data_IF_901504926987
#
_entry.id   IF_901504926987
#
_cell.length_a   1.000
_cell.length_b   1.000
_cell.length_c   1.000
_cell.angle_alpha   90.00
_cell.angle_beta   90.00
_cell.angle_gamma   90.00
#
_symmetry.space_group_name_H-M   'P 1'
#
loop_
_entity.id
_entity.type
_entity.pdbx_description
1 polymer ?
#
# COMPACT_ATOMS: atom_id res chain seq x y z
N UNK A 1 -47.13 -60.88 14.62
CA UNK A 1 -46.23 -60.55 14.57
C UNK A 1 -45.18 -59.28 14.12
N UNK A 2 -45.29 -57.90 14.04
CA UNK A 2 -44.75 -56.76 13.39
C UNK A 2 -43.35 -56.32 14.00
N UNK A 3 -42.54 -56.36 12.77
CA UNK A 3 -41.19 -56.13 12.74
C UNK A 3 -40.95 -54.39 13.29
N UNK A 4 -40.77 -54.07 13.94
CA UNK A 4 -40.29 -52.59 13.85
C UNK A 4 -39.18 -51.94 13.59
N UNK A 5 -38.80 -51.48 11.86
CA UNK A 5 -37.95 -51.00 11.68
C UNK A 5 -37.33 -49.84 12.19
N UNK A 6 -36.65 -49.80 13.10
CA UNK A 6 -35.73 -48.24 13.56
C UNK A 6 -34.60 -47.89 12.35
N UNK A 7 -35.44 -46.80 11.80
CA UNK A 7 -34.69 -46.10 10.53
C UNK A 7 -33.88 -44.81 11.89
N UNK A 8 -32.31 -44.97 12.39
CA UNK A 8 -31.67 -44.18 12.57
C UNK A 8 -31.31 -42.56 11.71
N UNK A 9 -32.45 -42.41 11.48
CA UNK A 9 -32.14 -40.57 10.95
C UNK A 9 -30.61 -40.39 11.77
N UNK A 10 -29.43 -40.31 11.46
CA UNK A 10 -28.12 -39.45 11.69
C UNK A 10 -28.52 -37.95 11.08
N UNK A 11 -28.67 -36.50 11.67
CA UNK A 11 -29.62 -35.84 11.41
C UNK A 11 -27.51 -35.00 11.65
N UNK A 12 -27.08 -35.11 10.40
CA UNK A 12 -26.22 -34.04 9.98
C UNK A 12 -26.30 -32.87 10.82
N UNK A 13 -26.29 -32.47 11.47
CA UNK A 13 -26.39 -30.62 11.69
C UNK A 13 -24.89 -30.44 11.01
N UNK A 14 -25.36 -29.86 9.76
CA UNK A 14 -24.22 -28.81 8.80
C UNK A 14 -24.24 -27.18 9.49
N UNK A 15 -23.61 -27.38 10.47
CA UNK A 15 -23.46 -25.56 11.41
C UNK A 15 -22.59 -25.27 10.43
N UNK A 16 -23.34 -24.26 9.02
CA UNK A 16 -22.94 -23.76 8.50
C UNK A 16 -22.91 -22.53 9.57
N UNK A 17 -21.58 -22.57 9.80
CA UNK A 17 -21.65 -21.09 10.48
C UNK A 17 -21.76 -20.08 9.67
N UNK A 18 -23.26 -19.32 9.59
CA UNK A 18 -23.74 -18.30 8.64
C UNK A 18 -22.72 -16.80 9.42
N UNK A 19 -21.59 -16.46 8.44
CA UNK A 19 -20.67 -15.66 8.59
C UNK A 19 -22.12 -14.37 8.65
N UNK A 20 -22.08 -13.93 9.94
CA UNK A 20 -22.88 -12.44 10.13
C UNK A 20 -22.41 -11.69 9.31
N UNK A 21 -23.33 -11.61 7.96
CA UNK A 21 -23.00 -10.55 6.95
C UNK A 21 -22.68 -8.96 8.18
N UNK A 22 -21.45 -8.31 7.87
CA UNK A 22 -21.34 -7.56 8.87
C UNK A 22 -22.52 -6.95 8.76
N UNK A 23 -23.26 -6.15 9.82
CA UNK A 23 -24.37 -5.07 10.25
C UNK A 23 -23.80 -3.86 10.11
N UNK A 24 -23.83 -3.08 9.34
CA UNK A 24 -23.74 -1.60 9.00
C UNK A 24 -24.07 -0.95 10.14
N UNK A 25 -23.01 -0.74 10.94
CA UNK A 25 -23.45 0.42 12.12
C UNK A 25 -24.27 1.55 11.61
N UNK A 26 -25.56 2.22 12.12
CA UNK A 26 -26.07 3.14 12.02
C UNK A 26 -25.58 4.60 12.59
N UNK A 27 -24.39 3.88 13.35
CA UNK A 27 -23.27 5.28 14.22
C UNK A 27 -22.37 5.71 13.08
N UNK A 28 -22.34 7.13 12.70
CA UNK A 28 -21.46 7.64 12.03
C UNK A 28 -20.72 8.85 12.80
N UNK A 29 -19.80 7.93 13.34
CA UNK A 29 -18.52 8.69 14.11
C UNK A 29 -17.85 9.36 13.22
N UNK A 30 -17.16 8.63 11.39
CA UNK A 30 -16.40 9.43 11.38
C UNK A 30 -16.90 10.42 10.44
N UNK A 31 -18.64 10.77 10.11
CA UNK A 31 -19.46 11.78 9.14
C UNK A 31 -19.42 12.92 10.08
N UNK A 32 -19.54 12.57 11.66
CA UNK A 32 -19.73 13.65 13.05
C UNK A 32 -18.72 14.66 12.80
N UNK A 33 -17.35 13.50 13.07
CA UNK A 33 -16.40 14.93 13.18
C UNK A 33 -15.98 15.19 11.83
N UNK A 34 -15.72 14.80 10.36
CA UNK A 34 -15.71 15.17 9.30
C UNK A 34 -16.60 16.28 8.80
N UNK A 35 -17.80 16.18 9.06
CA UNK A 35 -18.49 17.31 9.09
C UNK A 35 -18.00 18.40 8.55
N UNK A 36 -17.42 19.36 9.45
CA UNK A 36 -17.34 20.48 9.53
C UNK A 36 -16.37 20.57 8.64
N UNK A 37 -15.46 19.93 7.87
CA UNK A 37 -14.36 19.85 7.02
C UNK A 37 -15.02 19.63 6.12
N UNK A 38 -16.08 19.27 5.80
CA UNK A 38 -16.66 19.16 4.10
C UNK A 38 -17.72 20.39 4.27
N UNK A 39 -18.32 20.93 5.50
CA UNK A 39 -19.07 21.95 5.10
C UNK A 39 -18.55 23.54 5.00
N UNK A 40 -17.29 23.96 5.29
CA UNK A 40 -16.16 24.85 5.63
C UNK A 40 -15.13 24.55 3.76
N UNK A 41 -15.67 23.34 3.27
CA UNK A 41 -14.62 22.99 1.76
C UNK A 41 -13.03 22.67 2.11
N UNK A 42 -12.70 22.62 2.92
CA UNK A 42 -11.01 21.98 3.40
C UNK A 42 -10.91 20.88 2.95
N UNK A 43 -11.98 19.49 3.47
CA UNK A 43 -12.14 18.48 2.88
C UNK A 43 -13.17 18.12 2.05
N UNK A 44 -12.55 18.29 0.14
CA UNK A 44 -13.56 17.83 -0.83
C UNK A 44 -14.98 16.98 -0.83
N UNK A 45 -14.18 15.50 -0.26
CA UNK A 45 -14.92 14.10 0.13
C UNK A 45 -13.78 12.92 0.75
N UNK A 46 -14.35 12.13 1.40
CA UNK A 46 -13.79 11.21 1.92
C UNK A 46 -14.89 9.86 1.91
N UNK A 47 -14.15 8.63 2.05
CA UNK A 47 -14.74 7.54 2.96
C UNK A 47 -13.76 7.18 3.69
N UNK A 48 -14.48 6.51 5.00
CA UNK A 48 -14.01 5.91 5.81
C UNK A 48 -14.41 4.75 5.99
N UNK A 49 -13.89 3.71 6.48
CA UNK A 49 -14.30 2.31 6.47
C UNK A 49 -13.66 1.81 8.46
N UNK A 50 -14.23 1.37 9.48
CA UNK A 50 -14.12 1.10 10.47
C UNK A 50 -14.47 -0.41 10.77
N UNK A 51 -14.14 -1.33 11.01
CA UNK A 51 -14.83 -2.29 11.06
C UNK A 51 -13.58 -3.22 12.42
N UNK A 52 -14.80 -3.99 13.02
CA UNK A 52 -14.49 -4.95 13.95
C UNK A 52 -15.42 -5.92 14.42
N UNK A 53 -14.87 -7.23 14.80
CA UNK A 53 -15.84 -8.28 15.32
C UNK A 53 -16.82 -8.22 14.19
N UNK A 54 -16.83 -8.27 12.81
CA UNK A 54 -18.28 -8.52 11.99
C UNK A 54 -18.63 -6.85 11.86
N UNK A 55 -18.62 -6.27 12.39
CA UNK A 55 -19.41 -4.95 12.59
C UNK A 55 -18.51 -4.27 11.80
N UNK A 56 -19.16 -3.20 10.64
CA UNK A 56 -18.67 -2.60 9.49
C UNK A 56 -19.69 -1.09 9.81
N UNK A 57 -18.97 -0.05 10.16
CA UNK A 57 -19.09 0.93 9.99
C UNK A 57 -18.44 1.86 8.52
N UNK A 58 -19.21 2.72 7.53
CA UNK A 58 -18.82 2.78 6.60
C UNK A 58 -19.23 4.35 6.44
N UNK A 59 -18.44 5.06 5.78
CA UNK A 59 -18.65 6.48 5.76
C UNK A 59 -18.50 6.88 4.87
N UNK A 60 -19.15 7.72 3.41
CA UNK A 60 -18.90 8.04 2.24
C UNK A 60 -19.59 9.62 2.49
N UNK A 61 -18.48 11.07 2.42
CA UNK A 61 -19.14 12.04 3.11
C UNK A 61 -18.43 12.85 1.75
N UNK A 62 -19.42 13.94 1.70
CA UNK A 62 -18.75 15.49 0.00
C UNK A 62 -18.39 14.72 -0.89
N UNK A 63 -18.03 15.27 -1.71
CA UNK A 63 -17.61 15.03 -3.31
C UNK A 63 -16.41 13.98 -3.64
N UNK A 64 -16.71 13.27 -4.97
CA UNK A 64 -15.56 12.71 -5.88
C UNK A 64 -14.86 13.98 -6.34
N UNK A 65 -15.94 14.60 -6.78
CA UNK A 65 -15.78 15.89 -7.73
C UNK A 65 -16.62 17.10 -7.49
N UNK A 66 -16.20 17.74 -7.11
CA UNK A 66 -16.75 19.01 -6.34
C UNK A 66 -17.43 19.91 -7.58
N UNK A 67 -16.81 20.37 -8.36
CA UNK A 67 -17.57 20.61 -9.71
C UNK A 67 -18.59 20.32 -10.30
N UNK A 68 -18.59 19.22 -10.78
CA UNK A 68 -19.60 17.88 -10.95
C UNK A 68 -20.80 17.73 -9.99
N UNK A 69 -20.61 17.95 -8.89
CA UNK A 69 -21.17 17.54 -7.48
C UNK A 69 -21.60 16.39 -7.50
N UNK A 70 -20.54 15.66 -8.01
CA UNK A 70 -20.32 14.30 -8.05
C UNK A 70 -20.13 13.46 -6.49
N UNK A 71 -20.94 13.37 -5.50
CA UNK A 71 -21.37 12.62 -4.54
C UNK A 71 -20.24 11.06 -4.42
N UNK A 72 -19.13 11.02 -3.81
CA UNK A 72 -18.44 10.33 -3.42
C UNK A 72 -18.96 8.86 -2.88
N UNK A 73 -18.41 7.81 -3.26
CA UNK A 73 -18.45 6.08 -3.50
C UNK A 73 -18.14 5.12 -3.12
N UNK A 74 -18.06 4.20 -2.69
CA UNK A 74 -17.07 3.47 -2.12
C UNK A 74 -16.29 2.67 -3.61
N UNK A 75 -17.32 2.56 -4.28
CA UNK A 75 -16.70 1.79 -6.00
C UNK A 75 -16.10 2.89 -7.03
N UNK A 76 -15.64 4.52 -6.69
CA UNK A 76 -14.94 5.32 -6.74
C UNK A 76 -13.44 5.24 -7.40
N UNK A 77 -13.30 5.29 -8.15
CA UNK A 77 -11.56 4.79 -8.51
C UNK A 77 -10.46 6.14 -7.99
N UNK A 78 -9.52 5.21 -7.24
CA UNK A 78 -8.30 6.41 -6.83
C UNK A 78 -7.17 5.59 -6.74
N UNK A 79 -5.95 6.88 -6.71
CA UNK A 79 -4.56 6.30 -6.99
C UNK A 79 -4.17 6.14 -5.35
N UNK A 80 -3.58 5.26 -5.05
CA UNK A 80 -3.74 4.78 -3.72
C UNK A 80 -2.07 5.07 -3.46
N UNK A 81 -1.56 5.08 -4.71
CA UNK A 81 0.12 5.84 -4.25
C UNK A 81 0.65 4.52 -3.29
N UNK A 82 1.24 4.99 -2.03
CA UNK A 82 2.16 4.48 -2.00
C UNK A 82 1.44 2.67 -0.93
N UNK A 83 0.42 2.86 -1.12
CA UNK A 83 -0.13 1.46 -0.24
C UNK A 83 0.22 0.39 -1.09
N UNK A 84 0.51 0.76 -2.88
CA UNK A 84 1.23 -0.45 -3.47
C UNK A 84 2.25 -0.97 -3.18
N UNK A 85 2.78 -0.92 -2.46
CA UNK A 85 4.19 -1.17 -1.63
C UNK A 85 3.69 -2.67 -1.17
N UNK A 86 2.66 -2.67 -0.25
CA UNK A 86 1.93 -3.49 0.41
C UNK A 86 1.77 -5.21 -0.56
N UNK A 87 0.91 -4.40 -1.82
CA UNK A 87 0.79 -5.75 -2.78
C UNK A 87 2.22 -6.23 -3.38
N UNK A 88 3.37 -5.10 -3.98
CA UNK A 88 5.04 -5.86 -4.12
C UNK A 88 5.22 -6.77 -2.48
N UNK A 89 5.28 -6.68 -1.38
CA UNK A 89 5.22 -6.82 -0.55
C UNK A 89 5.09 -8.63 -0.35
N UNK A 90 3.62 -8.66 -0.16
CA UNK A 90 2.71 -9.41 -0.94
C UNK A 90 2.85 -11.10 -1.57
N UNK A 91 3.72 -10.18 -2.58
CA UNK A 91 3.90 -10.86 -4.03
C UNK A 91 5.38 -11.83 -3.65
N UNK A 92 6.11 -10.82 -3.05
CA UNK A 92 7.66 -11.38 -2.83
C UNK A 92 7.56 -12.37 -1.52
N UNK A 93 6.32 -12.22 -0.43
CA UNK A 93 6.33 -12.63 0.78
C UNK A 93 5.66 -14.52 -0.10
N UNK A 94 4.83 -14.52 -0.93
CA UNK A 94 5.08 -15.31 -1.53
C UNK A 94 6.02 -16.57 -2.35
N UNK A 95 6.65 -15.93 -3.33
CA UNK A 95 7.61 -16.41 -3.37
C UNK A 95 8.53 -17.42 -2.54
N UNK A 96 8.96 -16.66 -1.48
CA UNK A 96 9.41 -16.32 0.01
C UNK A 96 9.11 -18.13 0.56
N UNK A 97 7.75 -18.15 0.60
CA UNK A 97 6.51 -19.38 1.10
C UNK A 97 7.27 -20.63 0.08
N UNK A 98 7.00 -20.50 -1.24
CA UNK A 98 7.56 -21.18 -1.82
C UNK A 98 8.50 -21.65 -2.17
N UNK A 99 9.62 -21.18 -1.72
CA UNK A 99 10.81 -21.73 -1.33
C UNK A 99 11.90 -21.54 -2.64
N UNK A 100 11.36 -20.45 -3.33
CA UNK A 100 11.57 -19.62 -4.70
C UNK A 100 13.08 -18.88 -4.75
N UNK A 101 12.69 -18.23 -3.28
CA UNK A 101 14.09 -16.84 -3.27
C UNK A 101 13.57 -16.81 -1.40
N UNK A 102 14.86 -16.49 -0.26
CA UNK A 102 14.89 -15.88 0.16
C UNK A 102 15.26 -14.86 0.67
N UNK A 103 14.47 -13.93 1.76
CA UNK A 103 14.87 -12.79 2.06
C UNK A 103 16.45 -11.86 2.21
N UNK A 104 17.29 -13.43 2.32
CA UNK A 104 18.65 -12.92 2.97
C UNK A 104 19.40 -13.02 1.24
N UNK A 105 18.66 -13.46 0.32
CA UNK A 105 19.12 -13.88 -0.97
C UNK A 105 20.15 -12.65 -1.55
N UNK A 106 21.06 -12.56 -1.90
CA UNK A 106 21.77 -10.83 -2.59
C UNK A 106 20.66 -11.04 -4.04
N UNK A 107 20.64 -9.46 -4.32
CA UNK A 107 19.26 -9.00 -5.31
C UNK A 107 20.76 -9.89 -6.48
N UNK A 108 21.84 -9.47 -6.85
CA UNK A 108 22.76 -9.82 -7.53
C UNK A 108 22.44 -11.34 -8.27
N UNK A 109 22.01 -12.14 -7.42
CA UNK A 109 21.41 -13.61 -7.39
C UNK A 109 20.40 -13.56 -9.07
N UNK A 110 19.51 -12.86 -8.46
CA UNK A 110 18.33 -12.51 -9.65
C UNK A 110 18.53 -11.25 -10.81
N UNK A 111 19.45 -10.24 -10.12
CA UNK A 111 19.62 -9.33 -11.26
C UNK A 111 21.38 -9.03 -11.23
N UNK A 112 21.86 -9.78 -11.85
CA UNK A 112 23.35 -9.69 -12.09
C UNK A 112 24.18 -8.64 -11.83
N UNK A 113 23.04 -7.33 -12.45
CA UNK A 113 23.40 -5.78 -12.65
C UNK A 113 24.00 -5.10 -10.89
N UNK A 114 23.58 -5.92 -9.87
CA UNK A 114 24.00 -5.30 -8.57
C UNK A 114 24.31 -6.15 -8.20
N UNK A 115 25.65 -6.85 -8.71
CA UNK A 115 27.18 -7.67 -8.21
C UNK A 115 27.90 -6.49 -7.77
N UNK A 116 28.08 -5.38 -8.24
CA UNK A 116 29.00 -4.38 -7.89
C UNK A 116 28.25 -2.80 -7.59
N UNK A 117 28.18 -2.57 -6.86
CA UNK A 117 26.95 -1.28 -6.03
C UNK A 117 28.46 -0.38 -5.64
N UNK A 118 27.92 1.34 -6.52
CA UNK A 118 28.97 2.27 -5.50
C UNK A 118 28.19 2.72 -4.81
N UNK A 119 28.27 3.15 -3.29
CA UNK A 119 28.37 3.96 -2.63
C UNK A 119 29.06 5.55 -2.34
N UNK A 120 27.92 6.41 -2.00
CA UNK A 120 28.01 8.45 -2.07
C UNK A 120 28.88 8.34 -0.80
N UNK A 121 30.39 8.86 -0.91
CA UNK A 121 30.74 9.49 0.12
C UNK A 121 30.66 11.04 0.12
N UNK A 122 30.93 11.98 -0.70
CA UNK A 122 30.65 13.15 -0.86
C UNK A 122 29.84 13.71 -2.07
N UNK A 123 29.83 14.50 -2.30
CA UNK A 123 29.25 15.55 -3.39
C UNK A 123 30.05 16.90 -3.15
N UNK A 124 30.51 17.41 -4.26
CA UNK A 124 31.34 18.82 -3.72
C UNK A 124 31.45 19.63 -5.20
N UNK A 125 30.61 20.78 -5.61
CA UNK A 125 30.92 21.25 -6.93
C UNK A 125 30.75 20.14 -8.26
N UNK A 126 30.18 19.39 -8.05
CA UNK A 126 29.33 18.61 -8.76
C UNK A 126 30.18 17.18 -9.10
N UNK A 127 31.00 17.02 -8.40
CA UNK A 127 31.93 16.27 -8.01
C UNK A 127 31.56 14.80 -7.00
N UNK A 128 31.55 13.95 -7.62
CA UNK A 128 30.97 12.69 -6.69
C UNK A 128 31.93 12.20 -6.31
N UNK A 129 32.90 11.80 -5.05
CA UNK A 129 33.58 10.53 -4.48
C UNK A 129 32.77 9.28 -4.03
N UNK A 130 33.48 8.04 -4.98
CA UNK A 130 32.74 6.87 -4.36
C UNK A 130 33.58 6.10 -4.17
N UNK A 131 32.69 5.09 -2.76
CA UNK A 131 33.85 3.78 -2.70
C UNK A 131 32.58 2.57 -3.26
N UNK A 132 33.37 1.19 -3.56
CA UNK A 132 32.50 0.22 -3.57
C UNK A 132 31.99 0.08 -2.30
N UNK A 133 30.95 -0.75 -2.70
CA UNK A 133 29.86 -1.00 -1.39
C UNK A 133 30.20 -2.26 -0.47
N UNK A 134 30.34 -2.21 0.74
CA UNK A 134 31.02 -2.98 1.59
C UNK A 134 30.29 -4.02 1.78
N UNK A 135 28.72 -3.91 1.59
CA UNK A 135 27.42 -4.80 2.22
C UNK A 135 26.66 -5.06 1.59
N UNK A 136 26.47 -6.21 1.16
CA UNK A 136 25.73 -7.32 -0.19
C UNK A 136 24.40 -6.85 0.29
N UNK A 137 23.71 -6.13 -1.10
CA UNK A 137 22.14 -5.81 -1.27
C UNK A 137 21.31 -7.04 -1.07
N UNK A 138 20.64 -7.29 0.08
CA UNK A 138 19.63 -8.48 -0.03
C UNK A 138 18.57 -8.01 -0.37
N UNK A 139 17.65 -8.93 -0.69
CA UNK A 139 16.06 -8.73 -0.92
C UNK A 139 15.13 -7.75 -0.01
N UNK A 140 15.44 -8.16 1.54
CA UNK A 140 15.05 -7.68 2.76
C UNK A 140 14.95 -6.70 2.84
N UNK A 141 16.14 -6.10 2.84
CA UNK A 141 16.92 -3.90 2.46
C UNK A 141 16.52 -3.62 1.03
N UNK A 142 16.06 -3.88 -0.05
CA UNK A 142 15.42 -3.07 -1.05
C UNK A 142 14.26 -2.88 -0.53
N UNK A 143 13.14 -4.08 0.07
CA UNK A 143 11.45 -3.90 0.82
C UNK A 143 11.27 -3.15 1.96
N UNK A 144 12.12 -3.47 3.06
CA UNK A 144 12.29 -2.54 3.99
C UNK A 144 12.78 -1.33 3.99
N UNK A 145 13.63 -0.97 2.78
CA UNK A 145 14.01 0.39 2.76
C UNK A 145 15.66 0.51 3.47
N UNK A 146 16.07 -0.28 3.49
CA UNK A 146 17.32 -0.08 4.26
C UNK A 146 18.32 0.01 2.85
N UNK A 147 18.02 -0.53 1.85
CA UNK A 147 18.97 -0.59 0.29
C UNK A 147 20.05 0.57 0.17
N UNK A 148 19.92 1.44 0.53
CA UNK A 148 20.50 2.72 0.39
C UNK A 148 20.40 3.63 -1.08
N UNK A 149 18.97 3.34 -1.40
CA UNK A 149 18.01 3.88 -2.89
C UNK A 149 17.55 5.77 -2.40
N UNK A 150 17.73 6.11 -3.24
CA UNK A 150 17.06 7.64 -3.18
C UNK A 150 15.58 7.49 -3.49
N UNK A 151 14.83 8.39 -2.96
CA UNK A 151 12.87 8.03 -3.35
C UNK A 151 13.26 7.39 -4.04
N UNK A 152 13.91 8.41 -5.68
CA UNK A 152 13.24 8.15 -6.92
C UNK A 152 14.15 8.32 -7.41
N UNK A 153 14.40 7.15 -8.73
CA UNK A 153 15.91 7.78 -9.70
C UNK A 153 14.70 8.32 -10.71
N UNK A 154 15.55 9.52 -10.99
CA UNK A 154 14.95 10.01 -12.09
C UNK A 154 15.63 9.48 -13.26
N UNK A 155 15.50 8.42 -14.01
CA UNK A 155 15.98 8.41 -15.89
C UNK A 155 15.53 9.67 -16.61
N UNK A 156 16.11 10.95 -16.66
CA UNK A 156 15.58 11.53 -16.94
C UNK A 156 16.27 10.94 -18.69
N UNK A 157 15.12 10.45 -19.52
CA UNK A 157 15.04 10.46 -20.85
C UNK A 157 14.10 11.70 -21.62
N UNK A 158 15.29 11.85 -22.13
CA UNK A 158 15.10 13.55 -23.23
C UNK A 158 13.93 13.51 -23.77
N UNK A 159 13.12 11.85 -24.30
CA UNK A 159 12.42 12.09 -25.27
C UNK A 159 11.27 11.36 -24.10
N UNK A 160 10.79 11.34 -23.12
CA UNK A 160 9.48 11.18 -22.05
C UNK A 160 9.29 12.93 -21.57
N UNK A 161 7.81 13.28 -22.50
CA UNK A 161 7.73 13.93 -21.47
C UNK A 161 6.61 14.01 -20.56
N UNK A 162 7.26 14.04 -19.41
CA UNK A 162 6.12 13.59 -18.07
C UNK A 162 6.76 14.15 -17.02
N UNK A 163 6.87 14.68 -16.31
CA UNK A 163 7.57 14.56 -15.18
C UNK A 163 7.27 13.48 -13.86
N UNK A 164 8.32 13.63 -13.11
CA UNK A 164 8.19 13.34 -11.68
C UNK A 164 8.67 11.85 -11.06
N UNK A 165 7.84 11.06 -12.07
CA UNK A 165 7.79 9.06 -11.51
C UNK A 165 8.20 8.62 -12.78
N UNK A 166 9.68 7.77 -12.03
CA UNK A 166 10.49 6.75 -12.90
C UNK A 166 9.91 6.57 -14.80
N UNK A 167 10.02 7.52 -15.19
CA UNK A 167 8.65 7.32 -16.46
C UNK A 167 9.39 6.61 -17.67
N UNK A 168 8.75 5.74 -18.32
CA UNK A 168 9.06 5.24 -19.21
C UNK A 168 9.89 4.20 -20.05
N UNK A 169 10.08 3.29 -18.72
CA UNK A 169 11.14 2.34 -18.84
C UNK A 169 10.31 1.47 -18.35
N UNK A 170 10.56 0.01 -18.61
CA UNK A 170 9.94 -1.30 -17.90
C UNK A 170 10.56 -1.36 -16.56
N UNK A 171 9.81 -2.09 -15.54
CA UNK A 171 10.51 -2.15 -14.54
C UNK A 171 12.20 -2.56 -14.34
N UNK A 172 12.62 -3.95 -15.04
CA UNK A 172 13.86 -4.45 -15.24
C UNK A 172 14.63 -3.30 -15.45
N UNK A 173 14.47 -2.61 -16.46
CA UNK A 173 15.56 -1.61 -17.30
C UNK A 173 15.62 -0.53 -16.07
N UNK A 174 14.24 0.17 -15.24
CA UNK A 174 14.41 1.27 -14.65
C UNK A 174 15.31 0.46 -12.97
N UNK A 175 15.26 -1.13 -12.78
CA UNK A 175 16.21 -1.75 -11.85
C UNK A 175 17.64 -1.43 -12.35
N UNK A 176 18.10 -2.05 -13.51
CA UNK A 176 19.54 -2.03 -13.90
C UNK A 176 19.37 -0.05 -13.85
N UNK A 177 18.91 0.89 -13.96
CA UNK A 177 19.64 2.39 -13.91
C UNK A 177 19.84 2.40 -12.73
N UNK A 178 18.85 2.02 -11.48
CA UNK A 178 19.20 1.61 -10.61
C UNK A 178 20.95 1.25 -9.45
N UNK A 179 20.84 0.06 -10.30
CA UNK A 179 22.22 -0.76 -10.23
C UNK A 179 23.18 0.65 -10.68
N UNK A 180 23.37 0.92 -11.77
CA UNK A 180 24.15 2.23 -12.30
C UNK A 180 24.51 3.50 -10.94
N UNK A 181 23.78 3.74 -10.84
CA UNK A 181 23.32 4.96 -9.41
C UNK A 181 24.27 4.59 -8.55
N UNK A 182 24.74 5.54 -7.92
CA UNK A 182 24.98 5.43 -6.39
C UNK A 182 24.27 5.42 -5.76
N UNK A 183 24.34 4.68 -4.64
CA UNK A 183 23.46 4.46 -3.18
C UNK A 183 23.97 5.14 -2.29
N UNK A 184 23.01 5.89 -1.59
CA UNK A 184 23.31 6.95 -0.22
C UNK A 184 23.87 6.74 0.88
N UNK A 185 23.84 5.47 0.82
CA UNK A 185 24.78 4.91 2.45
C UNK A 185 24.45 3.57 1.60
N UNK A 186 25.71 2.46 2.91
CA UNK A 186 25.91 1.14 2.99
C UNK A 186 25.31 0.70 3.48
N UNK A 187 24.41 -0.57 2.06
CA UNK A 187 23.48 -1.32 2.66
C UNK A 187 22.76 -2.01 3.98
N UNK A 188 22.01 -1.93 4.41
CA UNK A 188 21.67 -2.38 5.94
C UNK A 188 22.36 -0.96 7.18
N UNK A 189 22.76 -0.09 6.44
CA UNK A 189 23.26 0.54 7.68
C UNK A 189 22.46 2.05 8.31
N UNK A 190 21.56 1.79 7.41
CA UNK A 190 20.23 3.29 7.78
C UNK A 190 19.15 3.43 6.72
N UNK A 191 18.08 4.01 7.24
CA UNK A 191 16.67 3.50 6.55
C UNK A 191 16.06 4.79 5.93
N UNK A 192 16.56 5.19 4.62
CA UNK A 192 15.41 5.85 3.64
C UNK A 192 14.56 5.29 2.92
N UNK A 193 13.07 5.80 2.97
CA UNK A 193 12.51 5.36 1.98
C UNK A 193 12.45 5.91 0.79
N UNK A 194 11.90 4.89 0.05
CA UNK A 194 12.50 4.44 -1.58
C UNK A 194 11.48 3.96 -2.08
N UNK A 195 10.70 4.28 -3.27
CA UNK A 195 9.84 3.91 -4.07
C UNK A 195 11.02 2.59 -4.92
N UNK A 196 12.07 3.51 -5.37
CA UNK A 196 13.08 2.66 -6.43
C UNK A 196 13.39 1.15 -5.79
N UNK A 197 13.55 1.24 -4.62
CA UNK A 197 13.90 -0.32 -3.93
C UNK A 197 12.63 -1.09 -3.92
N UNK A 198 11.51 -0.68 -3.89
CA UNK A 198 10.54 -1.60 -3.80
C UNK A 198 10.33 -2.21 -5.83
N UNK A 199 10.86 -0.81 -6.77
CA UNK A 199 10.52 -1.17 -8.00
C UNK A 199 11.54 -2.35 -7.98
N UNK A 200 12.77 -2.63 -7.57
CA UNK A 200 13.85 -3.45 -7.40
C UNK A 200 12.90 -4.76 -7.07
N UNK A 201 12.11 -4.44 -5.62
CA UNK A 201 11.86 -5.66 -5.68
C UNK A 201 10.88 -6.25 -6.49
N UNK A 202 10.11 -5.66 -7.48
CA UNK A 202 9.36 -5.92 -8.61
C UNK A 202 9.95 -6.68 -9.56
N UNK A 203 11.44 -5.94 -9.73
CA UNK A 203 12.22 -6.71 -10.67
C UNK A 203 12.40 -7.96 -10.72
N UNK A 204 13.06 -8.31 -9.25
CA UNK A 204 13.27 -9.96 -8.82
C UNK A 204 12.00 -10.77 -8.58
N UNK A 205 10.85 -10.22 -8.73
CA UNK A 205 9.71 -11.01 -9.00
C UNK A 205 9.74 -11.31 -10.51
N UNK A 206 9.92 -10.41 -11.76
CA UNK A 206 10.04 -10.67 -12.83
C UNK A 206 11.16 -11.73 -12.94
N UNK A 207 12.15 -11.24 -12.96
CA UNK A 207 13.70 -12.36 -13.00
C UNK A 207 13.08 -13.93 -11.95
N UNK A 208 12.27 -14.21 -11.19
CA UNK A 208 11.97 -15.33 -10.58
C UNK A 208 11.19 -16.13 -11.05
N UNK A 209 10.41 -15.53 -11.68
CA UNK A 209 8.87 -15.95 -12.40
C UNK A 209 9.02 -15.98 -14.03
N UNK A 210 9.56 -14.93 -14.58
CA UNK A 210 9.37 -15.25 -16.11
C UNK A 210 8.34 -14.46 -17.07
N UNK A 211 7.54 -13.74 -15.86
CA UNK A 211 6.31 -12.91 -15.93
C UNK A 211 6.49 -11.32 -16.04
N UNK A 212 5.91 -10.55 -16.37
CA UNK A 212 5.80 -9.14 -15.66
C UNK A 212 5.06 -8.64 -14.59
N UNK A 213 5.69 -8.85 -13.74
CA UNK A 213 5.44 -8.24 -11.87
C UNK A 213 3.72 -7.83 -12.07
N UNK A 214 2.73 -7.02 -12.61
CA UNK A 214 1.86 -6.76 -12.84
C UNK A 214 0.71 -8.13 -13.13
N UNK A 215 1.64 -8.80 -14.50
CA UNK A 215 0.38 -9.97 -14.16
C UNK A 215 0.46 -10.92 -13.40
N UNK A 216 2.02 -10.94 -12.72
CA UNK A 216 1.60 -12.25 -11.61
C UNK A 216 1.39 -11.21 -10.26
N UNK A 217 1.35 -10.43 -9.83
CA UNK A 217 0.44 -9.66 -8.83
C UNK A 217 -0.96 -10.08 -9.29
N UNK A 218 -1.42 -9.51 -10.63
CA UNK A 218 -2.99 -10.04 -10.83
C UNK A 218 -3.19 -11.62 -10.83
N UNK A 219 -2.50 -12.64 -11.16
CA UNK A 219 -2.79 -13.94 -11.26
C UNK A 219 -3.01 -14.20 -9.48
N UNK A 220 -1.81 -13.91 -8.97
CA UNK A 220 -1.38 -14.68 -7.54
C UNK A 220 -2.25 -13.78 -6.35
N UNK A 221 -2.69 -12.45 -6.70
CA UNK A 221 -3.30 -11.43 -5.53
C UNK A 221 -4.55 -10.84 -6.30
N UNK A 222 -4.64 -10.29 -7.22
CA UNK A 222 -5.97 -9.94 -7.35
C UNK A 222 -7.30 -10.47 -7.80
N UNK A 223 -6.98 -11.30 -8.91
CA UNK A 223 -7.97 -12.40 -9.43
C UNK A 223 -8.13 -13.19 -8.19
N UNK A 224 -7.37 -13.85 -7.56
CA UNK A 224 -7.98 -14.58 -6.46
C UNK A 224 -8.88 -14.06 -4.77
N UNK A 225 -8.36 -12.45 -4.94
CA UNK A 225 -9.51 -11.91 -3.90
C UNK A 225 -10.59 -11.53 -4.54
N UNK A 226 -10.79 -11.78 -5.93
CA UNK A 226 -12.14 -10.73 -6.74
C UNK A 226 -11.56 -9.44 -6.79
N UNK A 227 -10.31 -8.51 -7.16
CA UNK A 227 -10.50 -7.32 -6.77
C UNK A 227 -10.42 -6.95 -8.06
N UNK A 228 -11.26 -7.05 -8.89
CA UNK A 228 -12.22 -6.46 -10.11
C UNK A 228 -11.67 -5.11 -10.58
N UNK A 229 -11.18 -4.08 -9.86
CA UNK A 229 -11.37 -2.70 -10.02
C UNK A 229 -10.32 -2.21 -9.32
N UNK A 230 -9.19 -2.55 -9.48
CA UNK A 230 -7.66 -2.71 -9.40
C UNK A 230 -6.60 -2.85 -10.61
N UNK A 231 -6.00 -1.39 -10.95
CA UNK A 231 -4.94 -1.77 -12.40
C UNK A 231 -4.17 -0.80 -11.95
N UNK A 232 -3.01 -0.90 -12.67
CA UNK A 232 -1.80 0.15 -13.27
C UNK A 232 -2.02 0.90 -14.28
N UNK A 233 -3.04 0.90 -15.14
CA UNK A 233 -3.30 1.23 -16.54
C UNK A 233 -5.09 1.55 -16.56
N UNK A 234 -5.95 2.22 -15.69
CA UNK A 234 -7.27 2.42 -15.91
C UNK A 234 -7.39 2.65 -17.35
N UNK A 235 -8.47 2.46 -17.73
CA UNK A 235 -8.57 3.05 -18.79
C UNK A 235 -9.70 4.36 -18.62
N UNK A 236 -9.75 5.03 -19.71
CA UNK A 236 -10.85 6.28 -19.73
C UNK A 236 -11.89 6.40 -19.01
N UNK A 237 -13.05 4.94 -19.16
CA UNK A 237 -13.94 4.33 -18.64
C UNK A 237 -13.85 4.44 -17.72
N UNK A 238 -13.05 3.77 -17.07
CA UNK A 238 -13.02 3.48 -15.59
C UNK A 238 -12.44 4.83 -15.37
N UNK A 239 -11.71 5.50 -15.33
CA UNK A 239 -11.39 7.04 -14.97
C UNK A 239 -12.50 8.35 -15.00
N UNK A 240 -13.42 7.83 -15.74
CA UNK A 240 -15.03 8.43 -15.59
C UNK A 240 -15.75 8.42 -14.14
N UNK A 241 -15.26 7.40 -13.10
CA UNK A 241 -15.59 7.47 -11.74
C UNK A 241 -14.20 7.75 -10.43
N UNK A 242 -13.10 8.00 -11.46
CA UNK A 242 -12.29 8.80 -10.29
C UNK A 242 -12.58 9.90 -9.83
N UNK A 243 -12.12 9.70 -8.20
CA UNK A 243 -11.99 10.45 -7.19
C UNK A 243 -10.89 11.85 -7.32
N UNK A 244 -11.14 13.19 -7.80
CA UNK A 244 -10.57 14.18 -8.49
C UNK A 244 -9.21 14.94 -6.88
N UNK A 245 -8.15 14.83 -7.61
CA UNK A 245 -7.14 15.58 -6.62
C UNK A 245 -7.29 16.74 -6.78
N UNK A 246 -7.32 17.02 -4.92
CA UNK A 246 -7.23 18.79 -4.49
C UNK A 246 -5.86 19.17 -3.92
N UNK A 247 -5.79 20.42 -3.35
CA UNK A 247 -4.87 20.71 -2.63
C UNK A 247 -5.31 21.89 -1.66
N UNK A 248 -4.76 21.50 -0.32
CA UNK A 248 -5.25 21.98 0.83
C UNK A 248 -4.08 23.37 0.85
N UNK A 249 -4.62 24.47 1.14
CA UNK A 249 -3.95 25.56 1.30
C UNK A 249 -4.19 25.55 3.03
N UNK A 250 -2.69 26.17 3.24
CA UNK A 250 -3.31 26.75 5.29
C UNK A 250 -4.90 27.36 5.40
N UNK A 251 -5.65 26.29 5.92
CA UNK A 251 -6.65 27.01 6.55
C UNK A 251 -7.62 27.57 5.24
N UNK A 252 -7.30 27.29 4.10
CA UNK A 252 -8.35 27.86 2.93
C UNK A 252 -9.41 26.14 2.14
N UNK A 253 -10.66 26.20 1.83
CA UNK A 253 -10.95 25.73 0.57
C UNK A 253 -10.08 24.61 -0.06
N UNK A 254 -9.97 23.50 0.06
CA UNK A 254 -9.19 22.48 -0.94
C UNK A 254 -9.62 23.12 -2.62
N UNK A 255 -8.48 23.30 -3.01
CA UNK A 255 -8.17 23.56 -4.43
C UNK A 255 -8.07 23.01 -5.76
N UNK A 256 -9.09 22.51 -6.94
CA UNK A 256 -8.75 21.80 -8.03
C UNK A 256 -7.40 22.54 -8.70
N UNK A 257 -6.55 21.96 -9.67
CA UNK A 257 -5.60 22.20 -10.18
C UNK A 257 -5.64 21.69 -11.37
N UNK A 258 -5.26 22.31 -12.62
CA UNK A 258 -4.91 21.11 -14.00
C UNK A 258 -3.34 20.14 -13.65
N UNK A 259 -2.81 20.63 -12.85
CA UNK A 259 -1.54 20.07 -12.92
C UNK A 259 -1.59 18.82 -11.69
N UNK A 260 -2.37 18.71 -10.89
CA UNK A 260 -3.11 17.72 -10.43
C UNK A 260 -3.99 16.80 -10.54
N UNK A 261 -4.83 17.22 -12.03
CA UNK A 261 -4.92 16.07 -12.92
C UNK A 261 -4.24 15.48 -13.48
N UNK A 262 -3.17 16.06 -14.04
CA UNK A 262 -1.49 15.31 -14.48
C UNK A 262 -0.90 14.99 -13.80
N UNK A 263 -1.05 14.94 -12.23
CA UNK A 263 -0.40 14.04 -11.68
C UNK A 263 -0.98 12.59 -10.96
N UNK A 264 -2.36 12.80 -11.33
CA UNK A 264 -3.29 11.62 -11.21
C UNK A 264 -3.57 10.82 -12.67
N UNK A 265 -2.01 10.79 -13.64
CA UNK A 265 -2.55 9.75 -15.00
C UNK A 265 -1.83 8.76 -14.34
N UNK A 266 -2.56 7.66 -14.99
CA UNK A 266 -1.35 6.62 -15.50
C UNK A 266 0.05 6.60 -15.21
N UNK A 267 0.80 6.09 -15.01
CA UNK A 267 2.44 6.53 -14.56
C UNK A 267 3.33 6.48 -16.36
N UNK A 268 2.68 6.61 -17.71
CA UNK A 268 2.68 6.57 -18.57
C UNK A 268 2.19 5.94 -19.63
N UNK A 269 1.92 6.53 -21.21
CA UNK A 269 1.30 6.43 -22.27
C UNK A 269 1.53 5.13 -22.51
N UNK A 270 2.13 4.44 -22.88
CA UNK A 270 3.25 3.12 -22.75
C UNK A 270 2.63 1.98 -22.19
N UNK A 271 1.92 2.30 -21.29
CA UNK A 271 1.90 1.23 -20.46
C UNK A 271 2.75 0.33 -20.01
N UNK A 272 4.10 0.91 -19.81
CA UNK A 272 5.00 -0.35 -19.81
C UNK A 272 6.07 -0.03 -18.21
N UNK A 273 5.78 0.92 -17.00
CA UNK A 273 5.89 0.91 -15.87
C UNK A 273 4.85 0.84 -15.18
N UNK A 274 5.05 -0.41 -14.32
CA UNK A 274 3.93 -0.76 -13.35
C UNK A 274 4.69 -0.51 -12.08
N UNK A 275 4.83 0.77 -11.62
CA UNK A 275 5.57 1.09 -9.92
C UNK A 275 4.74 0.40 -8.88
N UNK A 276 5.88 -0.51 -8.48
CA UNK A 276 5.40 -1.34 -7.08
C UNK A 276 5.33 -0.13 -6.18
N UNK A 277 6.11 0.90 -6.00
CA UNK A 277 6.46 1.84 -5.05
C UNK A 277 5.16 3.12 -5.07
N UNK A 278 4.13 2.95 -5.80
CA UNK A 278 2.87 3.48 -5.95
C UNK A 278 1.81 4.12 -7.20
N UNK A 279 2.09 2.58 -8.29
CA UNK A 279 1.74 2.84 -9.27
C UNK A 279 0.10 2.66 -9.41
N UNK A 280 -0.52 1.66 -8.61
CA UNK A 280 -2.24 1.32 -8.21
C UNK A 280 -2.86 1.90 -8.61
N UNK A 281 -4.14 2.25 -9.52
CA UNK A 281 -5.13 2.39 -9.01
C UNK A 281 -6.39 1.68 -8.16
N UNK A 282 -7.06 2.37 -7.84
CA UNK A 282 -7.93 0.88 -6.90
C UNK A 282 -9.61 1.64 -6.38
N UNK A 283 -10.00 1.22 -5.89
CA UNK A 283 -11.37 1.59 -5.12
C UNK A 283 -11.53 0.77 -3.41
N UNK A 284 -12.45 1.74 -2.82
CA UNK A 284 -12.22 1.28 -1.20
C UNK A 284 -12.51 -0.13 -0.97
N UNK A 285 -13.69 -0.53 -1.87
CA UNK A 285 -13.88 -2.25 -1.99
C UNK A 285 -12.92 -2.88 -2.25
N UNK A 286 -11.88 -2.83 -3.32
CA UNK A 286 -11.49 -3.64 -3.15
C UNK A 286 -10.29 -3.68 -2.43
N UNK A 287 -9.56 -2.33 -1.88
CA UNK A 287 -8.92 -2.09 -0.83
C UNK A 287 -8.77 -2.65 0.51
N UNK A 288 -10.14 -3.05 0.48
CA UNK A 288 -10.79 -4.13 1.72
C UNK A 288 -10.34 -5.49 1.91
N UNK A 289 -10.78 -5.93 0.51
CA UNK A 289 -10.27 -7.21 0.19
C UNK A 289 -8.91 -7.47 0.55
N UNK A 290 -7.83 -6.49 0.14
CA UNK A 290 -6.78 -6.95 -0.07
C UNK A 290 -6.59 -6.92 1.85
N UNK A 291 -6.83 -5.86 2.10
CA UNK A 291 -6.07 -5.44 3.67
C UNK A 291 -7.25 -6.88 4.60
N UNK A 292 -8.23 -6.84 4.58
CA UNK A 292 -8.79 -7.74 5.41
C UNK A 292 -8.35 -8.92 4.92
N UNK A 293 -7.62 -9.70 4.25
CA UNK A 293 -6.96 -10.46 3.39
C UNK A 293 -5.31 -10.68 4.70
N UNK A 294 -5.21 -9.35 5.08
CA UNK A 294 -3.97 -9.53 5.73
C UNK A 294 -4.05 -9.70 7.02
N UNK A 295 -5.75 -9.00 8.00
CA UNK A 295 -6.09 -8.79 8.56
C UNK A 295 -6.67 -10.60 9.17
N UNK A 296 -6.48 -11.61 8.44
CA UNK A 296 -6.90 -12.36 8.35
C UNK A 296 -6.30 -14.10 8.08
N UNK A 297 -4.83 -13.17 8.19
CA UNK A 297 -3.68 -13.79 8.06
C UNK A 297 -3.31 -14.52 6.70
N UNK A 298 -3.33 -14.32 5.84
CA UNK A 298 -3.49 -14.60 4.45
C UNK A 298 -5.07 -15.12 3.98
N UNK A 299 -6.03 -15.24 4.64
CA UNK A 299 -7.41 -15.34 4.08
C UNK A 299 -8.27 -14.53 3.35
N UNK A 300 -8.74 -14.40 2.43
CA UNK A 300 -9.53 -13.46 1.71
C UNK A 300 -11.03 -13.63 2.49
N UNK A 301 -11.75 -12.51 2.44
CA UNK A 301 -13.31 -12.80 2.43
C UNK A 301 -14.35 -13.91 1.53
N UNK A 302 -13.61 -14.54 0.53
CA UNK A 302 -13.90 -15.22 -0.24
C UNK A 302 -13.58 -16.46 0.31
N UNK A 303 -12.71 -17.06 1.31
CA UNK A 303 -12.24 -18.02 1.74
C UNK A 303 -10.82 -18.36 0.83
N UNK A 304 -10.39 -17.92 -0.15
CA UNK A 304 -9.21 -18.11 -0.61
C UNK A 304 -8.13 -17.75 -0.04
N UNK A 305 -7.08 -18.60 -0.10
CA UNK A 305 -5.37 -18.68 0.91
C UNK A 305 -5.05 -17.87 -0.04
N UNK A 306 -4.20 -16.80 -0.18
CA UNK A 306 -3.03 -15.95 -0.73
C UNK A 306 -1.56 -16.32 -0.23
N UNK A 307 -1.64 -16.60 1.11
CA UNK A 307 -0.47 -16.50 2.40
C UNK A 307 -0.98 -17.77 3.34
N UNK A 308 0.43 -17.95 3.66
CA UNK A 308 0.04 -19.29 4.62
C UNK A 308 -0.11 -18.17 6.01
N UNK A 309 -0.43 -18.57 7.39
CA UNK A 309 -0.82 -17.52 8.66
C UNK A 309 1.23 -16.86 8.53
N UNK A 310 1.56 -18.13 8.91
CA UNK A 310 2.98 -17.98 9.71
C UNK A 310 3.57 -16.85 8.72
N UNK A 311 3.62 -16.84 7.38
CA UNK A 311 4.26 -15.98 6.96
C UNK A 311 3.80 -14.61 7.01
N UNK A 312 2.63 -14.11 7.21
CA UNK A 312 2.06 -12.72 7.23
C UNK A 312 2.76 -12.92 8.37
N UNK A 313 3.04 -13.32 9.90
CA UNK A 313 2.90 -13.44 11.42
C UNK A 313 4.57 -12.62 11.26
N UNK A 314 5.43 -13.62 10.60
CA UNK A 314 6.53 -13.43 10.63
C UNK A 314 7.35 -12.15 9.57
N UNK A 315 7.36 -11.98 8.79
CA UNK A 315 7.27 -11.12 7.06
C UNK A 315 6.29 -9.88 6.97
N UNK A 316 5.42 -9.99 7.13
CA UNK A 316 4.64 -8.40 6.84
C UNK A 316 3.73 -7.75 8.14
N UNK A 317 3.61 -8.84 8.84
CA UNK A 317 3.03 -7.85 10.32
C UNK A 317 3.85 -7.25 11.74
N UNK A 318 5.67 -7.77 10.82
CA UNK A 318 6.23 -7.17 12.49
C UNK A 318 7.45 -6.73 11.46
N UNK A 319 8.40 -6.11 11.60
CA UNK A 319 9.46 -5.25 11.14
C UNK A 319 10.80 -6.44 10.56
N UNK A 320 10.81 -6.30 9.49
CA UNK A 320 12.35 -7.01 9.13
C UNK A 320 13.56 -6.16 9.25
N UNK A 321 13.54 -4.77 9.82
CA UNK A 321 14.53 -3.87 9.99
C UNK A 321 15.20 -4.27 11.30
N UNK A 322 16.37 -3.78 11.61
CA UNK A 322 17.26 -3.97 12.30
C UNK A 322 16.71 -3.56 13.88
N UNK A 323 16.71 -3.73 14.73
CA UNK A 323 16.16 -3.38 16.02
C UNK A 323 16.26 -1.86 16.67
N UNK A 324 17.83 -1.34 15.85
CA UNK A 324 17.67 0.18 16.30
C UNK A 324 16.91 0.98 15.06
N UNK A 325 16.19 0.57 14.46
CA UNK A 325 15.57 1.03 13.13
C UNK A 325 14.01 1.62 13.30
N UNK A 326 13.12 2.33 12.62
CA UNK A 326 11.94 2.23 12.63
C UNK A 326 11.16 1.38 12.24
N UNK A 327 9.61 1.07 12.64
CA UNK A 327 9.15 -0.23 12.12
C UNK A 327 9.03 -0.75 10.74
N UNK A 328 9.35 -1.26 9.95
CA UNK A 328 8.63 -1.75 8.54
C UNK A 328 9.21 -2.89 8.10
N UNK A 329 7.86 -3.38 7.33
CA UNK A 329 8.44 -4.76 6.55
C UNK A 329 8.57 -4.95 5.49
N UNK A 330 7.82 -5.64 4.46
CA UNK A 330 7.84 -5.82 2.90
C UNK A 330 7.25 -5.04 2.65
N UNK A 331 7.02 -3.48 2.56
CA UNK A 331 6.43 -2.98 1.74
C UNK A 331 5.30 -2.12 2.57
N UNK A 332 5.45 -2.34 4.23
CA UNK A 332 4.23 -1.99 4.89
C UNK A 332 5.02 -1.42 6.02
N UNK A 333 4.24 -0.20 6.50
CA UNK A 333 4.50 -0.39 8.21
C UNK A 333 4.31 -1.18 8.84
N UNK A 334 5.12 -1.64 10.05
CA UNK A 334 4.98 -3.16 10.82
C UNK A 334 5.67 -2.72 11.97
N UNK A 335 4.87 -3.02 13.10
CA UNK A 335 5.32 -2.79 14.47
C UNK A 335 6.77 -3.51 14.94
N UNK A 336 7.41 -3.11 15.80
CA UNK A 336 9.20 -3.43 15.91
C UNK A 336 8.84 -5.18 16.89
N UNK A 337 7.55 -5.12 17.55
CA UNK A 337 7.38 -6.49 17.94
C UNK A 337 5.82 -6.40 17.95
N UNK A 338 5.48 -8.07 17.89
CA UNK A 338 3.92 -8.40 17.87
C UNK A 338 3.21 -8.44 19.18
N UNK A 339 2.33 -8.00 18.88
CA UNK A 339 1.34 -7.58 20.27
C UNK A 339 -0.01 -6.99 19.81
N UNK A 340 -0.82 -7.05 21.25
CA UNK A 340 -2.52 -7.54 20.84
C UNK A 340 -2.53 -5.69 20.01
N UNK A 341 -1.93 -4.56 20.58
CA UNK A 341 -2.34 -3.36 19.83
C UNK A 341 -1.52 -3.18 18.83
N UNK A 342 -0.76 -4.00 18.32
CA UNK A 342 0.29 -3.91 16.78
C UNK A 342 -0.69 -3.92 15.84
N UNK A 343 -0.57 -2.56 14.99
CA UNK A 343 -1.08 -2.34 13.81
C UNK A 343 -0.05 -1.97 12.77
N UNK A 344 -0.62 -2.83 11.17
CA UNK A 344 0.32 -2.84 10.46
C UNK A 344 -0.57 -2.39 9.18
N UNK A 345 -0.14 -1.92 7.98
CA UNK A 345 -0.49 -1.64 6.53
C UNK A 345 0.36 -0.29 6.05
N UNK A 346 -0.43 0.47 5.04
CA UNK A 346 0.20 1.46 4.53
C UNK A 346 -0.72 2.58 5.05
N UNK A 347 0.23 3.73 4.31
CA UNK A 347 -0.73 5.27 3.96
C UNK A 347 -0.15 5.47 2.72
N UNK A 348 -0.66 6.14 1.78
CA UNK A 348 -0.69 6.78 0.35
C UNK A 348 -0.59 8.02 0.72
N UNK A 349 0.23 8.85 -0.86
CA UNK A 349 0.27 10.18 -0.93
C UNK A 349 -1.37 10.64 -1.29
N UNK A 350 -1.38 11.81 -0.65
CA UNK A 350 -2.68 12.49 -0.47
C UNK A 350 -4.21 11.90 0.22
N UNK A 351 -3.36 11.43 0.92
CA UNK A 351 -4.20 10.71 2.34
C UNK A 351 -4.73 9.44 2.05
N UNK A 352 -4.30 8.78 1.69
CA UNK A 352 -5.06 7.24 1.81
C UNK A 352 -4.38 6.56 2.62
N UNK A 353 -5.13 5.61 3.65
CA UNK A 353 -4.77 4.83 4.64
C UNK A 353 -5.30 3.59 4.72
N UNK A 354 -4.94 2.28 4.93
CA UNK A 354 -5.38 1.22 5.28
C UNK A 354 -4.74 0.60 6.55
N UNK A 355 -5.12 0.31 7.53
CA UNK A 355 -4.12 -0.50 8.67
C UNK A 355 -5.27 -1.36 9.34
N UNK A 356 -4.26 -2.59 9.55
CA UNK A 356 -5.29 -3.47 10.15
C UNK A 356 -4.32 -4.17 11.74
N UNK A 357 -5.06 -4.49 12.39
CA UNK A 357 -4.74 -5.47 13.57
C UNK A 357 -5.44 -6.78 13.59
N UNK A 358 -4.57 -7.67 13.45
CA UNK A 358 -4.83 -9.26 12.85
C UNK A 358 -5.14 -9.95 14.33
N UNK A 359 -4.96 -9.36 15.47
CA UNK A 359 -5.59 -9.86 16.89
C UNK A 359 -6.48 -9.47 17.00
N UNK A 360 -7.21 -8.04 16.94
CA UNK A 360 -8.46 -8.00 17.43
C UNK A 360 -9.49 -7.30 16.45
N UNK A 361 -8.72 -8.42 15.22
CA UNK A 361 -9.66 -8.16 14.01
C UNK A 361 -10.17 -7.28 13.86
N UNK A 362 -9.33 -5.95 13.92
CA UNK A 362 -9.66 -4.50 13.51
C UNK A 362 -8.92 -4.13 12.16
N UNK A 363 -9.79 -3.26 11.76
CA UNK A 363 -9.41 -2.78 10.35
C UNK A 363 -9.79 -1.31 10.19
N UNK A 364 -9.27 0.03 9.76
CA UNK A 364 -9.22 1.31 9.57
C UNK A 364 -8.67 1.66 8.24
N UNK A 365 -9.77 2.12 7.45
CA UNK A 365 -9.47 2.38 5.84
C UNK A 365 -10.27 4.01 5.72
N UNK A 366 -9.25 4.73 5.45
CA UNK A 366 -9.52 6.10 4.78
C UNK A 366 -8.73 6.46 3.29
N UNK A 367 -10.54 6.92 2.42
CA UNK A 367 -9.31 7.81 1.40
C UNK A 367 -10.03 9.18 0.97
N UNK A 368 -8.93 9.64 1.00
CA UNK A 368 -8.84 10.90 1.04
C UNK A 368 -7.60 11.32 -0.31
N UNK A 369 -8.55 12.41 -1.24
CA UNK A 369 -7.48 13.19 -2.50
C UNK A 369 -7.13 14.50 -2.31
N UNK A 370 -6.09 14.35 -1.13
CA UNK A 370 -5.78 16.00 -1.00
C UNK A 370 -4.19 15.83 -0.74
N UNK A 371 -3.80 16.92 -1.76
CA UNK A 371 -2.18 16.93 -1.86
C UNK A 371 -1.80 18.17 -0.83
N UNK A 372 -0.60 17.93 -0.55
CA UNK A 372 0.16 18.81 0.65
C UNK A 372 -0.40 19.62 1.56
N UNK A 373 -0.08 20.60 2.70
CA UNK A 373 -0.37 21.08 3.60
C UNK A 373 -0.73 19.32 5.02
N UNK A 374 -0.87 20.10 6.15
CA UNK A 374 -1.37 19.72 7.24
C UNK A 374 -3.01 19.24 6.92
N UNK A 375 -2.95 18.09 7.24
CA UNK A 375 -4.62 17.76 7.00
C UNK A 375 -4.99 17.80 8.56
N UNK A 376 -6.24 18.87 8.87
CA UNK A 376 -6.63 18.97 10.00
C UNK A 376 -7.58 17.54 10.30
N UNK A 377 -7.91 17.34 9.44
CA UNK A 377 -8.86 16.46 9.58
C UNK A 377 -8.25 14.57 10.42
N UNK A 378 -7.24 14.54 10.17
CA UNK A 378 -6.35 13.69 10.49
C UNK A 378 -6.90 13.10 12.33
N UNK A 379 -6.82 14.34 12.84
CA UNK A 379 -7.00 13.85 14.01
C UNK A 379 -8.32 13.58 14.46
N UNK A 380 -9.39 14.37 13.83
CA UNK A 380 -10.92 13.73 14.53
C UNK A 380 -10.76 12.48 13.60
N UNK A 381 -10.53 11.91 12.42
CA UNK A 381 -10.71 10.70 11.55
C UNK A 381 -9.73 9.51 12.80
N UNK A 382 -8.63 10.03 13.50
CA UNK A 382 -8.08 9.33 14.61
C UNK A 382 -8.92 9.17 16.00
N UNK A 383 -9.62 10.56 15.95
CA UNK A 383 -10.92 10.06 17.19
C UNK A 383 -12.02 9.66 16.54
N UNK A 384 -12.36 9.57 15.71
CA UNK A 384 -13.82 8.62 15.37
C UNK A 384 -13.22 7.19 15.31
N UNK A 385 -11.84 6.88 14.60
CA UNK A 385 -11.68 5.43 14.66
C UNK A 385 -11.21 4.57 16.14
N UNK A 386 -10.53 5.80 17.38
CA UNK A 386 -11.09 5.29 18.76
C UNK A 386 -11.89 5.15 19.26
N UNK A 387 -13.39 6.02 18.94
CA UNK A 387 -14.76 5.68 19.10
C UNK A 387 -14.96 4.74 18.97
N UNK A 388 -15.40 4.12 17.91
CA UNK A 388 -15.40 3.13 17.34
C UNK A 388 -14.86 1.42 17.79
N UNK A 389 -13.71 1.58 17.84
CA UNK A 389 -12.30 0.51 18.86
C UNK A 389 -13.26 0.92 19.63
N UNK A 390 -13.35 1.72 20.41
CA UNK A 390 -13.35 2.14 21.90
C UNK A 390 -12.11 1.72 22.85
N UNK A 391 -10.58 2.05 21.89
CA UNK A 391 -9.15 2.01 22.24
C UNK A 391 -8.78 3.31 21.68
N UNK A 392 -7.69 3.42 22.57
CA UNK A 392 -7.27 4.88 22.39
C UNK A 392 -5.92 4.25 21.09
N UNK A 393 -5.95 5.09 20.18
CA UNK A 393 -5.35 5.30 18.87
C UNK A 393 -3.57 5.21 18.90
N UNK A 394 -3.46 3.74 19.09
CA UNK A 394 -1.73 4.25 19.01
C UNK A 394 -1.39 4.09 17.73
N UNK A 395 -0.03 5.69 17.96
CA UNK A 395 0.28 6.14 16.53
C UNK A 395 1.53 5.16 16.50
N UNK A 396 1.38 4.10 17.03
CA UNK A 396 2.57 3.03 17.00
C UNK A 396 2.96 2.82 15.88
N UNK A 397 3.52 3.13 14.97
CA UNK A 397 4.28 2.25 13.49
C UNK A 397 3.90 2.94 12.20
N UNK A 398 2.99 3.96 12.47
CA UNK A 398 3.17 5.18 11.24
C UNK A 398 4.37 5.81 11.69
N UNK A 399 5.38 5.62 11.04
CA UNK A 399 6.37 6.81 11.13
C UNK A 399 5.40 8.01 10.74
N UNK A 400 5.65 9.44 11.89
CA UNK A 400 5.48 10.76 11.34
C UNK A 400 5.88 10.77 9.56
N UNK A 401 4.50 10.13 8.82
CA UNK A 401 4.90 10.90 7.21
C UNK A 401 5.00 12.30 7.33
N UNK A 402 5.59 13.29 7.75
CA UNK A 402 6.15 14.09 7.02
C UNK A 402 6.20 14.53 5.84
N UNK A 403 5.01 14.17 5.37
CA UNK A 403 4.59 14.83 4.02
C UNK A 403 5.56 15.68 3.69
N UNK A 404 6.93 16.12 3.41
CA UNK A 404 7.26 16.72 2.74
C UNK A 404 7.79 16.08 1.66
N UNK A 405 7.32 16.41 0.46
CA UNK A 405 7.74 16.19 -0.95
C UNK A 405 9.55 16.78 -0.89
N UNK A 406 10.48 16.49 -0.59
CA UNK A 406 11.74 17.31 -0.37
C UNK A 406 12.04 17.45 -2.01
N UNK A 407 12.14 18.95 -1.53
CA UNK A 407 13.11 19.75 -2.67
C UNK A 407 14.43 19.53 -1.39
N UNK A 408 15.31 18.87 -1.99
CA UNK A 408 16.56 18.61 -1.77
C UNK A 408 17.08 17.47 -2.62
#
# INVERSE_FOLDING_TARGET
>A
MKRFLLILAALFCLVMSAQAKPKDSKTTYARDVLQPYVDNGQLPGAISVFYKDGVQETCCIGYADVAAKRRIRMDDVFMQCSQTKGFCGVTIAKLVEEGKISLDDPVSKYLPEFAELWVLDEEKDGVKTLHKAKNVLTIRMVLNHTGGFPFEISAKRADVRGGGWSGGAPIRQTASIAAASPLLFEPGTKERYSNTGIDIGAAVVEAVTGMKWEQYLKREVLDPLGMKSTWFWPSDRQLKHKVELYALKDGAPAEWREEMGQQQRPYNDAHVFASAGAGLWTTANDQLKFYKMLMNLGVGDNGVRILQEETVKSILAVTTRPENMGGYSLGLSAPKKDDEDAWFGHGGAWGTNCMVNWHKKELRLWVIQNAGGNQPWSAAMDKAANQFFALPFSKSGAGEYTGRLGSD
#
